data_IF_574506479180
#
_entry.id   IF_574506479180
#
_cell.length_a   1.000
_cell.length_b   1.000
_cell.length_c   1.000
_cell.angle_alpha   90.00
_cell.angle_beta   90.00
_cell.angle_gamma   90.00
#
_symmetry.space_group_name_H-M   'P 1'
#
loop_
_entity.id
_entity.type
_entity.pdbx_description
1 polymer ?
#
# COMPACT_ATOMS: atom_id res chain seq x y z
N UNK A 1 -19.69 -12.98 13.32
CA UNK A 1 -21.10 -13.20 13.07
C UNK A 1 -20.99 -11.72 11.65
N UNK A 2 -22.13 -12.07 10.87
CA UNK A 2 -22.53 -10.59 10.36
C UNK A 2 -22.44 -9.44 10.63
N UNK A 3 -23.09 -9.38 11.95
CA UNK A 3 -23.22 -8.02 12.47
C UNK A 3 -22.16 -7.25 13.06
N UNK A 4 -20.79 -8.19 13.60
CA UNK A 4 -19.58 -8.08 13.89
C UNK A 4 -18.84 -6.83 12.74
N UNK A 5 -18.84 -7.92 11.36
CA UNK A 5 -18.57 -7.94 10.21
C UNK A 5 -18.93 -6.21 9.73
N UNK A 6 -19.89 -6.18 10.14
CA UNK A 6 -20.69 -4.50 9.75
C UNK A 6 -20.45 -3.44 10.71
N UNK A 7 -20.11 -3.84 12.08
CA UNK A 7 -19.58 -3.15 13.24
C UNK A 7 -18.12 -2.62 12.95
N UNK A 8 -17.20 -3.55 12.62
CA UNK A 8 -16.06 -3.00 11.81
C UNK A 8 -15.63 -2.24 10.75
N UNK A 9 -16.84 -2.55 9.92
CA UNK A 9 -16.72 -1.53 8.29
C UNK A 9 -16.96 -0.67 8.88
N UNK A 10 -18.02 -0.24 9.70
CA UNK A 10 -18.39 0.78 10.13
C UNK A 10 -17.84 1.56 10.80
N UNK A 11 -16.64 0.90 12.03
CA UNK A 11 -15.75 2.05 12.77
C UNK A 11 -14.08 2.44 11.96
N UNK A 12 -13.90 1.83 10.59
CA UNK A 12 -13.20 1.70 9.54
C UNK A 12 -14.03 3.26 8.88
N UNK A 13 -14.83 2.95 8.30
CA UNK A 13 -15.32 4.24 7.46
C UNK A 13 -15.63 5.23 8.73
N UNK A 14 -15.80 5.15 9.27
CA UNK A 14 -16.16 6.43 10.55
C UNK A 14 -14.55 7.45 11.09
N UNK A 15 -13.55 6.19 11.12
CA UNK A 15 -11.96 6.39 11.58
C UNK A 15 -11.58 6.94 10.49
N UNK A 16 -11.53 6.40 9.02
CA UNK A 16 -10.93 7.10 7.45
C UNK A 16 -11.58 8.42 7.30
N UNK A 17 -13.31 8.78 7.28
CA UNK A 17 -13.66 9.89 6.75
C UNK A 17 -13.89 10.78 7.62
N UNK A 18 -13.82 10.45 8.88
CA UNK A 18 -14.29 11.19 9.99
C UNK A 18 -16.28 11.38 9.82
N UNK A 19 -16.25 12.76 10.68
CA UNK A 19 -17.03 14.03 10.56
C UNK A 19 -17.18 14.13 8.78
N UNK A 20 -16.59 14.38 7.82
CA UNK A 20 -16.75 14.78 7.00
C UNK A 20 -17.85 14.43 5.95
N UNK A 21 -18.02 12.82 5.95
CA UNK A 21 -19.07 12.11 5.29
C UNK A 21 -20.16 11.55 6.17
N UNK A 22 -21.77 11.60 5.62
CA UNK A 22 -22.79 11.32 6.29
C UNK A 22 -22.68 9.80 6.41
N UNK A 23 -23.30 9.27 7.44
CA UNK A 23 -23.00 7.50 7.68
C UNK A 23 -24.43 7.26 6.93
N UNK A 24 -24.69 5.90 6.47
CA UNK A 24 -25.23 5.55 6.05
C UNK A 24 -25.47 4.09 6.13
N UNK A 25 -26.18 3.74 7.07
CA UNK A 25 -26.62 2.60 7.73
C UNK A 25 -26.62 1.12 6.54
N UNK A 26 -26.94 1.33 5.02
CA UNK A 26 -26.28 0.71 3.91
C UNK A 26 -24.74 0.45 3.75
N UNK A 27 -24.16 1.29 4.30
CA UNK A 27 -22.56 1.22 4.07
C UNK A 27 -21.89 -0.01 4.79
N UNK A 28 -22.21 -0.05 6.17
CA UNK A 28 -21.95 -0.99 7.24
C UNK A 28 -21.91 -2.36 6.08
N UNK A 29 -22.78 -2.76 5.23
CA UNK A 29 -23.13 -3.68 4.74
C UNK A 29 -22.13 -4.16 3.29
N UNK A 30 -21.37 -3.24 2.99
CA UNK A 30 -20.59 -2.58 1.87
C UNK A 30 -19.53 -3.89 1.52
N UNK A 31 -18.80 -4.20 2.36
CA UNK A 31 -18.02 -5.96 2.97
C UNK A 31 -18.31 -6.92 2.04
N UNK A 32 -19.76 -6.86 2.23
CA UNK A 32 -20.39 -8.04 1.50
C UNK A 32 -20.23 -8.41 0.43
N UNK A 33 -20.55 -7.05 -0.59
CA UNK A 33 -20.36 -7.49 -2.13
C UNK A 33 -19.04 -7.15 -2.48
N UNK A 34 -17.99 -7.26 -1.71
CA UNK A 34 -16.45 -7.35 -2.41
C UNK A 34 -15.81 -8.99 -2.62
N UNK A 35 -15.78 -9.19 -3.35
CA UNK A 35 -15.52 -10.48 -3.42
C UNK A 35 -14.39 -10.97 -3.21
N UNK A 36 -12.91 -9.83 -2.46
CA UNK A 36 -11.94 -9.68 -2.40
C UNK A 36 -11.88 -10.44 -0.80
N UNK A 37 -12.87 -9.80 -0.36
CA UNK A 37 -12.52 -10.01 1.40
C UNK A 37 -13.03 -11.29 1.31
N UNK A 38 -13.77 -12.31 0.34
CA UNK A 38 -13.46 -13.84 0.89
C UNK A 38 -12.68 -14.53 0.52
N UNK A 39 -11.67 -13.94 0.47
CA UNK A 39 -10.28 -14.59 -0.16
C UNK A 39 -9.11 -14.03 1.03
N UNK A 40 -8.45 -14.57 1.87
CA UNK A 40 -7.43 -14.57 3.05
C UNK A 40 -6.46 -14.11 2.49
N UNK A 41 -5.84 -13.01 3.10
CA UNK A 41 -4.52 -12.61 2.56
C UNK A 41 -4.70 -11.67 1.05
N UNK A 42 -5.73 -11.80 0.54
CA UNK A 42 -5.58 -10.74 -0.77
C UNK A 42 -5.57 -9.43 -0.63
N UNK A 43 -6.24 -8.92 -0.03
CA UNK A 43 -6.46 -7.49 -0.37
C UNK A 43 -5.18 -6.49 -0.14
N UNK A 44 -4.40 -6.87 1.02
CA UNK A 44 -3.17 -6.52 1.45
C UNK A 44 -2.12 -6.23 0.65
N UNK A 45 -2.04 -6.87 -0.76
CA UNK A 45 -1.14 -6.82 -1.97
C UNK A 45 -0.79 -5.48 -2.83
N UNK A 46 -1.96 -4.44 -2.44
CA UNK A 46 -2.12 -3.70 -3.14
C UNK A 46 -1.21 -2.47 -2.61
N UNK A 47 -1.47 -2.65 -1.05
CA UNK A 47 -0.64 -2.10 -0.24
C UNK A 47 0.78 -2.12 -0.49
N UNK A 48 1.49 -3.43 -0.15
CA UNK A 48 2.77 -3.90 -0.21
C UNK A 48 3.20 -3.36 -2.07
N UNK A 49 2.64 -4.02 -2.38
CA UNK A 49 3.20 -3.68 -4.29
C UNK A 49 2.98 -1.99 -4.12
N UNK A 50 2.56 -1.32 -3.90
CA UNK A 50 2.50 0.08 -3.93
C UNK A 50 3.84 0.60 -3.23
N UNK A 51 3.76 0.11 -1.86
CA UNK A 51 5.01 0.47 -0.70
C UNK A 51 6.46 0.06 -1.72
N UNK A 52 6.48 -1.22 -2.03
CA UNK A 52 7.72 -1.73 -2.83
C UNK A 52 7.94 -0.54 -3.88
N UNK A 53 6.96 -0.32 -5.06
CA UNK A 53 7.40 0.33 -6.07
C UNK A 53 7.92 1.96 -5.53
N UNK A 54 7.29 2.33 -4.79
CA UNK A 54 7.76 3.68 -3.74
C UNK A 54 8.76 3.50 -3.46
N UNK A 55 8.97 2.40 -2.41
CA UNK A 55 10.73 2.66 -2.61
C UNK A 55 11.17 2.49 -3.50
N UNK A 56 11.29 1.16 -4.47
CA UNK A 56 12.02 1.65 -5.82
C UNK A 56 12.23 3.10 -6.35
N UNK A 57 11.35 3.52 -6.76
CA UNK A 57 11.07 5.09 -7.19
C UNK A 57 12.09 6.08 -6.77
N UNK A 58 11.55 6.07 -5.36
CA UNK A 58 12.50 6.92 -4.26
C UNK A 58 14.33 6.59 -4.90
N UNK A 59 14.59 5.04 -4.19
CA UNK A 59 15.83 4.88 -4.33
C UNK A 59 16.61 5.66 -5.77
N UNK A 60 15.72 5.14 -6.65
CA UNK A 60 16.24 5.11 -8.74
C UNK A 60 16.24 6.87 -8.53
N UNK A 61 15.52 7.73 -7.68
CA UNK A 61 16.09 9.33 -7.80
C UNK A 61 17.00 10.05 -6.82
N UNK A 62 17.09 9.47 -5.36
CA UNK A 62 18.18 9.25 -5.12
C UNK A 62 19.92 9.28 -5.22
N UNK A 63 19.54 7.63 -5.49
CA UNK A 63 20.79 7.26 -5.88
C UNK A 63 21.19 7.26 -7.54
N UNK A 64 20.47 7.16 -8.41
CA UNK A 64 20.88 7.48 -9.89
C UNK A 64 21.18 6.47 -10.27
N UNK A 65 22.30 5.86 -11.81
CA UNK A 65 22.40 5.15 -12.17
C UNK A 65 22.40 3.64 -11.70
N UNK A 66 22.97 3.55 -10.42
CA UNK A 66 23.90 2.87 -9.49
C UNK A 66 22.05 1.60 -9.09
N UNK A 67 20.91 2.79 -8.71
CA UNK A 67 20.15 1.82 -7.90
C UNK A 67 18.97 1.26 -9.75
N UNK A 68 18.90 2.22 -10.03
CA UNK A 68 18.55 1.81 -11.84
C UNK A 68 18.79 0.47 -12.39
N UNK A 69 20.03 -0.03 -12.41
CA UNK A 69 20.84 -0.73 -12.93
C UNK A 69 20.64 -2.15 -11.98
N UNK A 70 20.02 -2.21 -10.17
CA UNK A 70 19.64 -2.98 -9.17
C UNK A 70 18.27 -3.17 -10.02
N UNK A 71 17.18 -2.00 -9.97
CA UNK A 71 16.09 -2.03 -10.62
C UNK A 71 16.05 -3.30 -12.25
N UNK A 72 16.94 -2.48 -12.88
CA UNK A 72 17.00 -3.72 -14.17
C UNK A 72 17.31 -4.90 -13.79
N UNK A 73 18.24 -5.62 -12.96
CA UNK A 73 18.49 -7.24 -12.51
C UNK A 73 17.18 -7.42 -12.05
N UNK A 74 16.23 -6.70 -11.21
CA UNK A 74 15.20 -7.52 -10.65
C UNK A 74 14.30 -7.61 -11.64
N UNK A 75 13.88 -7.10 -12.77
CA UNK A 75 12.80 -7.19 -13.86
C UNK A 75 13.55 -8.55 -14.43
N UNK A 76 14.98 -8.61 -14.59
CA UNK A 76 15.30 -10.21 -15.11
C UNK A 76 15.09 -11.11 -14.75
N UNK A 77 15.06 -10.95 -13.42
CA UNK A 77 15.12 -12.11 -12.78
C UNK A 77 13.56 -13.26 -13.28
N UNK A 78 12.42 -12.67 -13.62
CA UNK A 78 11.13 -13.73 -13.43
C UNK A 78 10.73 -13.79 -12.14
N UNK A 79 10.34 -15.44 -12.11
CA UNK A 79 9.75 -16.02 -11.14
C UNK A 79 10.66 -16.81 -10.56
N UNK A 80 12.15 -16.45 -10.59
CA UNK A 80 13.28 -17.11 -10.55
C UNK A 80 13.43 -17.40 -8.35
N UNK A 81 13.13 -16.81 -7.84
CA UNK A 81 13.18 -16.79 -6.28
C UNK A 81 11.72 -16.44 -5.88
N UNK A 82 11.72 -16.68 -4.15
CA UNK A 82 10.36 -15.80 -3.36
C UNK A 82 10.35 -14.24 -3.54
N UNK A 83 9.12 -13.72 -3.76
CA UNK A 83 9.22 -12.37 -4.28
C UNK A 83 9.64 -11.73 -3.11
N UNK A 84 9.72 -11.95 -1.81
CA UNK A 84 10.62 -10.48 -0.79
C UNK A 84 11.96 -11.09 -1.43
N UNK A 85 13.04 -11.99 -1.58
CA UNK A 85 13.94 -12.35 -2.16
C UNK A 85 14.07 -11.33 -3.35
N UNK A 86 13.55 -11.82 -4.39
CA UNK A 86 13.65 -10.66 -5.54
C UNK A 86 13.59 -9.53 -5.44
N UNK A 87 13.15 -8.80 -4.54
CA UNK A 87 12.67 -7.06 -4.43
C UNK A 87 13.90 -6.90 -3.49
N UNK A 88 14.69 -7.92 -2.92
CA UNK A 88 15.90 -7.34 -1.91
C UNK A 88 16.86 -7.18 -3.26
N UNK A 89 16.72 -7.38 -4.34
CA UNK A 89 17.95 -7.45 -5.78
C UNK A 89 17.74 -5.83 -5.86
N UNK A 90 16.64 -5.34 -6.49
CA UNK A 90 16.27 -3.76 -6.07
C UNK A 90 16.71 -3.20 -4.63
N UNK A 91 17.14 -3.37 -3.88
CA UNK A 91 17.41 -2.63 -2.79
C UNK A 91 16.05 -2.62 -1.81
N UNK A 92 15.30 -2.99 -1.81
CA UNK A 92 13.80 -3.28 -1.18
C UNK A 92 13.35 -4.18 -0.07
N UNK A 93 13.57 -4.31 1.23
CA UNK A 93 13.50 -5.28 2.21
C UNK A 93 11.80 -5.79 2.31
N UNK A 94 11.06 -6.05 1.93
CA UNK A 94 9.30 -6.07 2.31
C UNK A 94 9.55 -6.87 3.61
N UNK A 95 10.38 -7.50 4.20
CA UNK A 95 10.06 -7.89 5.72
C UNK A 95 10.24 -6.93 7.05
N UNK A 96 10.83 -5.68 6.53
CA UNK A 96 10.97 -4.67 7.13
C UNK A 96 9.56 -3.72 7.21
N UNK A 97 9.79 -2.75 8.18
CA UNK A 97 8.25 -1.74 8.17
C UNK A 97 8.83 -0.76 7.27
N UNK A 98 10.32 -0.30 6.75
CA UNK A 98 10.57 0.86 6.11
C UNK A 98 9.60 0.94 4.96
N UNK A 99 9.38 -0.12 3.87
CA UNK A 99 8.94 0.28 2.44
C UNK A 99 7.36 1.21 2.74
N UNK A 100 7.31 0.22 3.54
CA UNK A 100 5.77 1.48 4.12
C UNK A 100 5.30 2.55 4.54
N UNK A 101 6.71 2.53 5.57
CA UNK A 101 7.23 4.07 6.05
C UNK A 101 7.39 4.67 5.30
N UNK A 102 8.27 4.76 4.34
CA UNK A 102 8.76 5.68 3.18
C UNK A 102 7.74 5.68 2.08
N UNK A 103 6.52 5.21 1.65
CA UNK A 103 5.52 5.30 0.98
C UNK A 103 4.31 6.34 2.02
N UNK A 104 4.55 5.78 3.01
CA UNK A 104 3.43 6.90 4.17
C UNK A 104 4.22 8.38 4.01
N UNK A 105 5.56 8.63 4.53
CA UNK A 105 5.96 9.87 3.89
C UNK A 105 5.97 10.69 3.19
N UNK A 106 6.21 9.82 1.92
CA UNK A 106 5.84 10.50 0.63
C UNK A 106 4.69 10.76 0.50
N UNK A 107 3.38 9.96 0.85
CA UNK A 107 1.92 10.40 0.98
C UNK A 107 1.89 12.03 1.42
N UNK A 108 2.40 12.10 2.71
CA UNK A 108 2.71 13.12 3.57
C UNK A 108 3.01 14.55 2.97
N UNK A 109 4.03 14.33 2.52
CA UNK A 109 4.92 15.23 1.54
C UNK A 109 4.00 15.47 0.31
N UNK A 110 3.56 14.63 -0.04
CA UNK A 110 2.48 14.90 -1.63
C UNK A 110 1.48 15.91 -0.78
N UNK A 111 0.97 15.28 0.08
CA UNK A 111 -0.49 15.96 0.87
C UNK A 111 0.13 17.75 1.17
N UNK A 112 1.41 17.60 2.14
CA UNK A 112 1.62 18.81 2.49
C UNK A 112 1.75 19.94 1.27
N UNK A 113 2.44 19.27 -0.02
CA UNK A 113 2.71 20.28 -1.22
C UNK A 113 1.20 20.36 -1.69
N UNK A 114 0.15 19.70 -1.72
CA UNK A 114 -1.10 19.94 -2.03
C UNK A 114 -1.89 21.03 -1.23
N UNK A 115 -1.86 21.13 0.10
CA UNK A 115 -2.16 21.94 0.58
C UNK A 115 -1.45 23.13 0.42
N UNK A 116 -0.70 23.36 0.21
CA UNK A 116 0.10 24.40 -0.10
C UNK A 116 0.08 25.31 -1.96
N UNK A 117 -1.05 24.67 -2.37
CA UNK A 117 -1.63 25.14 -3.94
C UNK A 117 -2.74 25.65 -3.61
N UNK A 118 -3.75 25.15 -2.53
CA UNK A 118 -4.92 25.82 -2.41
C UNK A 118 -4.74 27.13 -1.53
#
# INVERSE_FOLDING_TARGET
>A
TAEWMCQQYEDLNAQYYGSAVEKDDVMSYEWARIPHFYNAFYVYKYATGYSAATAISKKILTEGKPAAQDYIRFLKTGESDHPIELLKIAGVDMSSPLPVQQAMETFNQLLDEFESLL
#
